data_IF_882036278224
#
_entry.id   IF_882036278224
#
_cell.length_a   1.000
_cell.length_b   1.000
_cell.length_c   1.000
_cell.angle_alpha   90.00
_cell.angle_beta   90.00
_cell.angle_gamma   90.00
#
_symmetry.space_group_name_H-M   'P 1'
#
loop_
_entity.id
_entity.type
_entity.pdbx_description
1 polymer ?
#
# COMPACT_ATOMS: atom_id res chain seq x y z
N UNK A 1 -47.98 -15.36 -0.72
CA UNK A 1 -46.77 -15.00 0.09
C UNK A 1 -47.47 -14.06 1.69
N UNK A 2 -47.23 -15.44 3.03
CA UNK A 2 -48.04 -14.88 4.20
C UNK A 2 -46.98 -13.67 4.69
N UNK A 3 -47.38 -12.88 5.48
CA UNK A 3 -46.45 -11.71 6.53
C UNK A 3 -45.84 -12.44 6.97
N UNK A 4 -45.68 -13.55 7.32
CA UNK A 4 -44.41 -14.62 7.94
C UNK A 4 -43.05 -14.56 7.33
N UNK A 5 -43.42 -15.14 5.32
CA UNK A 5 -42.18 -14.95 4.68
C UNK A 5 -41.64 -13.42 4.55
N UNK A 6 -42.55 -12.64 4.60
CA UNK A 6 -41.95 -11.08 4.21
C UNK A 6 -41.03 -10.62 5.47
N UNK A 7 -41.58 -10.86 6.14
CA UNK A 7 -40.60 -10.63 7.56
C UNK A 7 -38.92 -11.33 7.88
N UNK A 8 -39.19 -12.22 7.67
CA UNK A 8 -37.98 -13.44 7.60
C UNK A 8 -36.96 -13.10 6.09
N UNK A 9 -37.41 -12.65 5.04
CA UNK A 9 -36.83 -12.05 4.09
C UNK A 9 -36.47 -10.62 4.24
N UNK A 10 -36.87 -10.08 5.10
CA UNK A 10 -36.44 -8.44 5.68
C UNK A 10 -35.64 -8.64 6.54
N UNK A 11 -35.84 -9.33 7.47
CA UNK A 11 -34.78 -9.81 8.40
C UNK A 11 -33.60 -10.50 7.72
N UNK A 12 -33.13 -11.54 7.23
CA UNK A 12 -32.32 -11.91 6.08
C UNK A 12 -31.87 -10.69 5.65
N UNK A 13 -32.07 -10.00 4.69
CA UNK A 13 -31.95 -8.79 4.01
C UNK A 13 -31.24 -8.05 5.07
N UNK A 14 -31.55 -7.40 6.17
CA UNK A 14 -30.74 -6.37 7.06
C UNK A 14 -29.55 -7.02 7.71
N UNK A 15 -29.73 -8.72 7.90
CA UNK A 15 -28.81 -9.38 8.78
C UNK A 15 -27.30 -9.65 7.53
N UNK A 16 -27.78 -9.28 6.13
CA UNK A 16 -26.75 -9.59 5.29
C UNK A 16 -26.19 -8.31 4.90
N UNK A 17 -27.00 -6.68 4.94
CA UNK A 17 -26.46 -5.38 4.65
C UNK A 17 -25.35 -5.25 6.56
N UNK A 18 -26.20 -5.72 7.21
CA UNK A 18 -25.43 -5.71 8.01
C UNK A 18 -23.85 -6.35 8.78
N UNK A 19 -23.96 -7.78 8.17
CA UNK A 19 -23.34 -8.59 8.35
C UNK A 19 -22.30 -8.31 7.21
N UNK A 20 -22.34 -7.50 6.10
CA UNK A 20 -21.68 -6.89 4.85
C UNK A 20 -20.90 -5.60 5.35
N UNK A 21 -21.59 -4.78 6.30
CA UNK A 21 -21.12 -3.46 6.74
C UNK A 21 -19.42 -3.56 7.64
N UNK A 22 -20.43 -5.05 8.58
CA UNK A 22 -19.27 -5.07 9.55
C UNK A 22 -18.08 -6.32 8.95
N UNK A 23 -17.67 -6.83 7.52
CA UNK A 23 -17.16 -7.39 7.27
C UNK A 23 -16.01 -6.56 7.27
N UNK A 24 -14.66 -7.05 7.48
CA UNK A 24 -13.52 -6.05 7.71
C UNK A 24 -12.68 -5.47 6.16
N UNK A 25 -12.53 -4.05 6.35
CA UNK A 25 -12.54 -3.76 4.94
C UNK A 25 -11.00 -4.44 4.62
N UNK A 26 -10.96 -5.02 3.05
CA UNK A 26 -9.92 -5.75 2.35
C UNK A 26 -9.32 -4.47 1.06
N UNK A 27 -8.17 -4.29 1.84
CA UNK A 27 -7.45 -3.59 0.08
C UNK A 27 -8.01 -4.79 -0.71
N UNK A 28 -8.19 -3.92 -2.57
CA UNK A 28 -8.16 -4.65 -3.63
C UNK A 28 -6.65 -5.24 -4.17
N UNK A 29 -6.78 -6.50 -4.10
CA UNK A 29 -5.74 -7.19 -4.40
C UNK A 29 -4.66 -6.83 -5.92
N UNK A 30 -5.29 -6.10 -6.77
CA UNK A 30 -4.61 -5.47 -8.01
C UNK A 30 -4.50 -4.17 -7.30
N UNK A 31 -4.42 -3.74 -6.23
CA UNK A 31 -3.56 -2.66 -5.64
C UNK A 31 -2.13 -3.07 -5.36
N UNK A 32 -2.39 -4.48 -4.50
CA UNK A 32 -1.22 -5.07 -3.77
C UNK A 32 -0.15 -5.33 -4.90
N UNK A 33 -0.84 -5.85 -6.42
CA UNK A 33 0.13 -6.26 -6.53
C UNK A 33 0.77 -5.58 -7.80
N UNK A 34 0.16 -4.42 -8.02
CA UNK A 34 1.00 -2.84 -8.49
C UNK A 34 1.89 -2.68 -8.06
N UNK A 35 1.57 -2.01 -6.38
CA UNK A 35 2.63 -1.91 -5.52
C UNK A 35 3.72 -2.75 -5.34
N UNK A 36 3.16 -4.24 -5.32
CA UNK A 36 4.21 -5.54 -5.52
C UNK A 36 5.26 -5.24 -6.55
N UNK A 37 5.08 -5.09 -7.66
CA UNK A 37 6.04 -4.51 -8.85
C UNK A 37 6.47 -3.57 -8.85
N UNK A 38 6.14 -2.09 -8.26
CA UNK A 38 6.36 -1.17 -8.85
C UNK A 38 7.65 -1.22 -7.03
N UNK A 39 7.62 -1.86 -6.23
CA UNK A 39 8.43 -1.73 -4.91
C UNK A 39 9.74 -2.58 -5.31
N UNK A 40 9.30 -3.52 -6.64
CA UNK A 40 10.69 -4.66 -6.13
C UNK A 40 11.34 -3.77 -7.45
N UNK A 41 10.68 -3.43 -8.58
CA UNK A 41 11.75 -2.34 -9.57
C UNK A 41 12.28 -1.59 -8.63
N UNK A 42 11.65 -0.58 -8.53
CA UNK A 42 12.13 0.71 -7.95
C UNK A 42 13.39 0.22 -6.84
N UNK A 43 13.00 -1.06 -5.78
CA UNK A 43 14.26 -0.81 -4.95
C UNK A 43 15.42 -2.07 -5.55
N UNK A 44 15.28 -2.54 -6.76
CA UNK A 44 16.02 -3.17 -7.03
C UNK A 44 17.16 -2.37 -7.83
N UNK A 45 16.29 -1.30 -8.84
CA UNK A 45 16.86 -0.02 -9.06
C UNK A 45 17.94 0.53 -7.96
N UNK A 46 17.69 1.38 -6.77
CA UNK A 46 18.61 1.50 -5.96
C UNK A 46 19.72 1.26 -5.67
N UNK A 47 20.17 -0.42 -5.95
CA UNK A 47 21.38 -1.50 -6.45
C UNK A 47 22.33 -0.93 -7.27
N UNK A 48 20.92 -1.48 -8.48
CA UNK A 48 21.91 -1.67 -9.70
C UNK A 48 21.85 -0.16 -10.49
N UNK A 49 21.03 0.91 -10.39
CA UNK A 49 21.08 1.68 -11.30
C UNK A 49 20.73 2.92 -10.60
N UNK A 50 21.36 3.69 -9.95
CA UNK A 50 20.51 4.88 -8.67
C UNK A 50 20.42 6.20 -9.53
N UNK A 51 20.97 6.32 -10.90
CA UNK A 51 20.57 7.14 -12.16
C UNK A 51 18.53 7.34 -12.63
N UNK A 52 18.53 6.00 -12.86
CA UNK A 52 16.93 5.87 -13.19
C UNK A 52 16.27 5.60 -12.23
N UNK A 53 16.36 5.14 -10.90
CA UNK A 53 15.69 5.16 -9.28
C UNK A 53 15.23 5.69 -9.19
N UNK A 54 15.11 7.08 -9.33
CA UNK A 54 14.70 9.00 -8.95
C UNK A 54 13.70 8.75 -9.63
N UNK A 55 14.09 8.64 -11.31
CA UNK A 55 13.14 8.60 -12.32
C UNK A 55 11.78 7.71 -12.31
N UNK A 56 12.10 6.55 -12.02
CA UNK A 56 11.43 5.34 -11.90
C UNK A 56 10.36 5.79 -11.04
N UNK A 57 10.65 5.98 -9.16
CA UNK A 57 9.76 6.07 -8.01
C UNK A 57 8.77 7.64 -8.82
N UNK A 58 9.38 8.58 -9.38
CA UNK A 58 8.35 9.11 -9.50
C UNK A 58 7.25 9.22 -10.63
N UNK A 59 7.48 8.76 -11.77
CA UNK A 59 7.01 8.25 -12.92
C UNK A 59 5.85 7.16 -12.45
N UNK A 60 6.88 5.77 -12.24
CA UNK A 60 5.74 5.37 -11.82
C UNK A 60 4.90 4.85 -10.32
N UNK A 61 5.53 5.96 -9.43
CA UNK A 61 4.07 6.61 -8.31
C UNK A 61 3.63 7.18 -8.43
N UNK A 62 3.42 8.00 -9.56
CA UNK A 62 1.93 8.82 -9.83
C UNK A 62 1.07 7.77 -10.90
N UNK A 63 1.66 7.03 -11.50
CA UNK A 63 0.51 5.89 -12.75
C UNK A 63 0.51 4.96 -11.03
N UNK A 64 0.82 4.20 -10.22
CA UNK A 64 0.18 3.41 -9.49
C UNK A 64 -0.50 4.04 -8.60
N UNK A 65 -0.76 5.74 -8.21
CA UNK A 65 -1.19 5.86 -7.17
C UNK A 65 -2.82 6.15 -8.16
N UNK A 66 -2.39 6.67 -9.61
CA UNK A 66 -3.58 6.89 -10.28
C UNK A 66 -4.45 5.48 -10.62
N UNK A 67 -3.80 4.31 -10.88
CA UNK A 67 -3.96 3.25 -11.24
C UNK A 67 -5.08 2.60 -9.88
N UNK A 68 -3.94 2.69 -8.93
CA UNK A 68 -4.83 2.14 -7.19
C UNK A 68 -6.48 3.01 -7.52
N UNK A 69 -6.12 4.56 -7.60
CA UNK A 69 -7.20 5.26 -7.50
C UNK A 69 -8.33 4.72 -8.21
N UNK A 70 -8.70 4.01 -9.38
CA UNK A 70 -9.65 3.94 -10.79
C UNK A 70 -9.78 2.30 -9.93
N UNK A 71 -8.62 1.44 -9.35
CA UNK A 71 -9.08 0.18 -8.67
C UNK A 71 -10.04 0.39 -7.81
N UNK A 72 -9.44 1.07 -7.09
CA UNK A 72 -10.48 1.45 -4.99
C UNK A 72 -11.78 1.24 -5.62
N UNK A 73 -11.95 2.88 -6.65
CA UNK A 73 -13.20 3.58 -7.46
C UNK A 73 -14.18 2.34 -7.84
N UNK A 74 -13.48 1.44 -8.85
CA UNK A 74 -14.10 0.24 -9.90
C UNK A 74 -14.62 -0.82 -8.33
N UNK A 75 -13.72 -1.29 -7.30
CA UNK A 75 -14.29 -2.13 -6.34
C UNK A 75 -15.02 -1.53 -5.34
N UNK A 76 -15.07 -0.23 -5.08
CA UNK A 76 -15.94 0.09 -3.86
C UNK A 76 -17.23 0.36 -4.94
N UNK A 77 -17.45 0.71 -5.74
CA UNK A 77 -18.86 0.55 -6.86
C UNK A 77 -19.40 -0.61 -7.08
N UNK A 78 -18.49 -1.49 -7.19
CA UNK A 78 -19.08 -3.37 -6.77
C UNK A 78 -19.43 -4.09 -5.34
N UNK A 79 -19.21 -3.29 -4.97
CA UNK A 79 -19.48 -4.03 -3.20
C UNK A 79 -20.41 -2.98 -2.99
N UNK A 80 -20.89 -1.64 -3.71
CA UNK A 80 -21.74 -1.15 -2.94
C UNK A 80 -21.98 0.01 -2.07
N UNK A 81 -20.36 0.34 -1.63
CA UNK A 81 -19.82 1.18 -0.76
C UNK A 81 -19.05 2.48 -1.56
N UNK A 82 -20.68 3.32 -0.93
CA UNK A 82 -19.54 4.75 -1.68
C UNK A 82 -19.79 5.58 -0.78
N UNK A 83 -18.98 5.88 0.11
CA UNK A 83 -18.87 6.34 1.23
C UNK A 83 -17.60 7.91 0.66
N UNK A 84 -17.96 8.58 0.44
CA UNK A 84 -17.08 9.83 0.15
C UNK A 84 -16.32 10.56 1.08
N UNK A 85 -16.39 10.37 2.23
CA UNK A 85 -15.56 10.96 3.32
C UNK A 85 -14.70 9.74 4.00
N UNK A 86 -15.06 8.57 3.46
CA UNK A 86 -13.30 7.23 3.54
C UNK A 86 -12.80 7.34 2.58
N UNK A 87 -13.40 7.68 1.38
CA UNK A 87 -12.50 7.86 0.27
C UNK A 87 -11.55 9.23 0.23
N UNK A 88 -11.89 10.49 0.65
CA UNK A 88 -11.34 11.68 1.55
C UNK A 88 -10.34 10.97 2.37
N UNK A 89 -10.92 10.49 3.40
CA UNK A 89 -9.66 9.98 4.05
C UNK A 89 -8.28 9.37 3.62
N UNK A 90 -8.90 8.60 3.18
CA UNK A 90 -7.63 7.50 2.41
C UNK A 90 -7.05 8.66 1.49
N UNK A 91 -7.36 9.32 0.51
CA UNK A 91 -7.08 10.32 -0.21
C UNK A 91 -6.15 11.02 0.44
N UNK A 92 -6.48 11.85 1.69
CA UNK A 92 -5.78 12.39 2.43
C UNK A 92 -4.14 11.85 2.89
N UNK A 93 -4.65 10.71 3.53
CA UNK A 93 -3.30 9.68 4.32
C UNK A 93 -2.71 9.54 3.30
N UNK A 94 -2.85 8.87 1.90
CA UNK A 94 -2.13 8.74 1.20
C UNK A 94 -1.70 9.67 0.60
N UNK A 95 -1.89 10.66 0.43
CA UNK A 95 -1.38 12.24 0.12
C UNK A 95 -0.46 12.86 0.55
N UNK A 96 -0.64 12.69 2.00
CA UNK A 96 0.31 12.93 2.60
C UNK A 96 1.87 12.09 2.94
N UNK A 97 2.13 11.64 2.09
CA UNK A 97 3.38 10.72 1.58
C UNK A 97 3.94 11.80 0.61
N UNK A 98 2.96 12.07 -0.30
CA UNK A 98 3.58 12.75 -1.20
C UNK A 98 4.25 14.11 -0.77
N UNK A 99 3.08 14.29 -0.08
CA UNK A 99 3.81 16.07 0.32
C UNK A 99 5.23 16.39 1.26
N UNK A 100 5.01 14.82 2.23
CA UNK A 100 6.43 14.50 2.67
C UNK A 100 7.86 14.26 2.24
N UNK A 101 7.88 13.21 0.64
CA UNK A 101 8.57 13.47 -0.22
C UNK A 101 8.77 14.77 -0.34
N UNK A 102 8.08 15.24 -1.29
CA UNK A 102 8.61 16.65 -1.98
C UNK A 102 9.06 17.25 -1.06
N UNK A 103 8.86 17.96 0.48
CA UNK A 103 9.05 18.11 1.50
C UNK A 103 10.50 17.82 1.78
N UNK A 104 10.57 16.87 2.29
CA UNK A 104 12.21 16.16 1.82
C UNK A 104 12.75 16.72 0.92
N UNK A 105 12.53 16.16 -0.38
CA UNK A 105 13.53 16.40 -1.36
C UNK A 105 13.81 18.34 -1.43
N UNK A 106 12.96 18.60 -1.42
CA UNK A 106 13.08 20.40 -1.08
C UNK A 106 13.78 20.65 -0.33
N UNK A 107 13.99 20.08 0.74
CA UNK A 107 14.67 20.69 2.09
C UNK A 107 16.16 20.06 1.31
N UNK A 108 16.58 18.92 1.05
CA UNK A 108 17.27 18.62 0.59
C UNK A 108 18.01 19.33 -0.74
N UNK A 109 17.43 19.98 -1.64
CA UNK A 109 17.81 20.80 -2.63
C UNK A 109 18.17 22.21 -2.58
N UNK A 110 18.04 22.63 -1.29
CA UNK A 110 18.33 23.87 -0.55
C UNK A 110 19.46 24.02 0.07
N UNK A 111 19.92 22.71 0.58
CA UNK A 111 21.03 22.15 1.56
C UNK A 111 22.24 21.99 -0.03
N UNK A 112 22.42 22.42 -0.52
CA UNK A 112 23.31 20.90 -1.87
C UNK A 112 24.89 21.21 -1.54
N UNK A 113 25.14 21.85 -0.23
CA UNK A 113 26.68 21.48 -0.08
C UNK A 113 27.00 20.94 0.96
N UNK A 114 26.38 20.50 1.84
CA UNK A 114 26.32 19.61 3.10
C UNK A 114 25.52 18.28 2.71
N UNK A 115 25.38 18.18 1.70
CA UNK A 115 24.79 16.67 1.68
C UNK A 115 25.04 16.35 0.23
N UNK A 116 26.10 16.33 -0.47
CA UNK A 116 26.79 15.94 -1.63
C UNK A 116 26.69 14.81 -1.50
N UNK A 117 26.55 13.23 -1.96
CA UNK A 117 27.04 11.84 -1.22
C UNK A 117 26.38 11.27 -0.42
N UNK A 118 25.37 11.70 0.20
CA UNK A 118 24.55 11.59 1.36
C UNK A 118 22.79 10.62 0.73
N UNK A 119 23.00 10.49 -0.86
CA UNK A 119 21.67 9.85 -1.34
C UNK A 119 21.18 8.55 -0.63
N UNK A 120 22.24 7.80 -0.09
CA UNK A 120 21.51 6.33 0.87
C UNK A 120 20.77 6.93 2.19
N UNK A 121 21.36 7.79 2.41
CA UNK A 121 20.23 8.43 3.83
C UNK A 121 19.15 8.85 3.44
N UNK A 122 19.25 9.91 2.63
CA UNK A 122 18.15 10.30 1.78
C UNK A 122 16.78 9.41 1.38
N UNK A 123 17.17 8.45 1.02
CA UNK A 123 16.53 7.05 0.38
C UNK A 123 15.79 6.07 1.66
N UNK A 124 16.75 6.13 2.72
CA UNK A 124 16.40 5.16 3.94
C UNK A 124 15.53 6.44 4.84
N UNK A 125 15.92 7.61 4.89
CA UNK A 125 14.57 8.44 5.56
C UNK A 125 12.96 8.63 5.00
N UNK A 126 13.04 8.63 3.38
CA UNK A 126 12.09 8.82 2.50
C UNK A 126 11.26 6.96 2.93
N UNK A 127 12.08 6.22 3.10
CA UNK A 127 11.52 4.53 3.24
C UNK A 127 10.97 4.86 4.65
N UNK A 128 11.49 5.13 5.83
CA UNK A 128 11.61 5.39 7.06
C UNK A 128 9.72 5.97 6.72
N UNK A 129 9.92 7.50 6.65
CA UNK A 129 8.20 8.06 6.12
C UNK A 129 7.55 6.97 5.99
N UNK A 130 7.49 6.56 4.69
CA UNK A 130 6.73 5.47 3.98
C UNK A 130 6.40 4.44 5.16
N UNK A 131 7.28 4.11 5.80
CA UNK A 131 6.82 2.61 6.49
C UNK A 131 5.67 3.85 7.62
N UNK A 132 6.26 4.54 8.11
CA UNK A 132 5.07 5.26 9.01
C UNK A 132 3.71 5.51 8.81
N UNK A 133 3.83 5.90 7.65
CA UNK A 133 2.36 5.94 6.58
C UNK A 133 1.64 4.27 6.40
N UNK A 134 2.57 3.57 6.05
CA UNK A 134 2.00 2.07 6.23
C UNK A 134 1.34 2.07 7.66
N UNK A 135 2.54 2.29 8.58
CA UNK A 135 2.13 1.81 10.03
C UNK A 135 0.40 1.97 10.34
N UNK A 136 0.41 3.53 10.02
CA UNK A 136 -0.69 4.46 10.54
C UNK A 136 -1.92 4.06 9.04
N UNK A 137 -1.75 3.44 8.24
CA UNK A 137 -2.68 2.98 7.72
C UNK A 137 -3.23 1.18 7.79
N UNK A 138 -2.05 0.95 8.61
CA UNK A 138 -2.31 -0.12 9.01
C UNK A 138 -3.49 0.02 10.82
N UNK A 139 -3.14 1.32 11.85
CA UNK A 139 -4.46 1.80 12.26
C UNK A 139 -5.25 1.93 11.81
N UNK A 140 -5.74 2.49 10.53
CA UNK A 140 -6.64 3.56 10.23
C UNK A 140 -7.41 2.48 9.23
N UNK A 141 -7.06 1.58 8.46
CA UNK A 141 -7.78 0.98 7.40
C UNK A 141 -7.67 -0.53 7.59
N UNK A 142 -6.25 -1.00 6.83
CA UNK A 142 -6.00 -2.30 7.16
C UNK A 142 -5.09 -2.87 8.12
N UNK A 143 -4.97 -3.37 8.91
CA UNK A 143 -4.17 -4.14 9.94
C UNK A 143 -2.81 -4.65 9.62
N UNK A 144 -3.49 -5.54 8.02
CA UNK A 144 -1.73 -6.03 7.45
C UNK A 144 -1.01 -5.02 6.81
N UNK A 145 -1.22 -3.59 6.88
CA UNK A 145 -0.46 -2.47 6.56
C UNK A 145 0.71 -2.29 7.98
N UNK A 146 0.17 -2.60 9.16
CA UNK A 146 1.00 -2.52 10.27
C UNK A 146 2.52 -3.23 9.78
N UNK A 147 2.33 -4.57 9.82
CA UNK A 147 3.67 -5.35 9.61
C UNK A 147 4.39 -4.57 8.02
N UNK A 148 3.56 -4.65 7.39
CA UNK A 148 4.40 -4.01 6.16
C UNK A 148 5.21 -2.76 6.46
N UNK A 149 4.80 -1.47 7.45
CA UNK A 149 5.06 -0.67 7.80
C UNK A 149 6.46 -0.98 8.77
N UNK A 150 6.16 -1.69 9.66
CA UNK A 150 7.06 -2.03 10.39
C UNK A 150 8.31 -2.79 9.86
N UNK A 151 8.16 -3.67 8.90
CA UNK A 151 9.40 -4.50 8.15
C UNK A 151 9.77 -3.40 7.52
N UNK A 152 9.13 -2.23 6.59
CA UNK A 152 9.71 -1.15 5.78
C UNK A 152 10.73 -0.24 6.62
N UNK A 153 10.18 0.25 7.67
CA UNK A 153 11.01 1.15 8.90
C UNK A 153 12.38 0.34 9.43
N UNK A 154 12.38 -0.95 10.02
CA UNK A 154 13.56 -1.55 10.09
C UNK A 154 14.26 -2.26 8.92
N UNK A 155 13.69 -2.63 7.77
CA UNK A 155 14.62 -2.82 6.57
C UNK A 155 15.17 -1.66 6.23
N UNK A 156 14.58 -0.29 6.22
CA UNK A 156 15.59 1.05 5.72
C UNK A 156 16.76 1.17 6.92
N UNK A 157 16.19 0.51 7.69
CA UNK A 157 17.45 0.86 9.18
C UNK A 157 18.66 -0.11 9.07
N UNK A 158 18.15 -1.52 8.62
CA UNK A 158 19.01 -2.52 7.98
C UNK A 158 20.05 -2.36 6.63
N UNK A 159 19.39 -1.93 6.10
CA UNK A 159 20.58 -1.31 4.85
C UNK A 159 21.78 -0.97 5.31
N UNK A 160 22.29 -0.05 6.30
CA UNK A 160 23.17 0.06 6.87
C UNK A 160 24.00 -1.09 7.07
N UNK A 161 23.62 -1.93 7.75
CA UNK A 161 24.67 -3.23 7.82
C UNK A 161 24.65 -4.44 7.00
N UNK A 162 24.28 -3.95 5.30
CA UNK A 162 24.28 -4.53 4.58
C UNK A 162 24.98 -4.59 3.23
N UNK A 163 26.29 -4.87 3.03
CA UNK A 163 27.15 -3.88 2.48
C UNK A 163 26.96 -3.96 1.08
N UNK A 164 25.80 -4.79 0.59
CA UNK A 164 25.43 -5.24 -1.03
C UNK A 164 23.88 -5.69 -1.21
N UNK A 165 23.72 -5.28 -2.03
CA UNK A 165 22.22 -5.55 -2.20
C UNK A 165 20.82 -5.22 -1.43
N UNK A 166 21.28 -4.51 0.15
CA UNK A 166 20.42 -3.70 0.69
C UNK A 166 18.90 -3.32 0.25
N UNK A 167 19.16 -2.86 -0.72
CA UNK A 167 17.53 -2.42 -1.23
C UNK A 167 17.07 -3.62 -1.97
N UNK A 168 17.87 -3.77 -2.47
CA UNK A 168 17.31 -5.33 -3.10
C UNK A 168 16.18 -6.17 -2.55
N UNK A 169 17.20 -6.74 -1.63
CA UNK A 169 16.54 -7.56 -0.57
C UNK A 169 15.11 -7.05 0.27
N UNK A 170 15.45 -5.45 0.55
CA UNK A 170 14.28 -5.07 1.12
C UNK A 170 13.03 -4.90 0.35
N UNK A 171 13.30 -5.16 -1.37
CA UNK A 171 12.33 -4.65 -2.20
C UNK A 171 11.32 -6.11 -2.92
N UNK A 172 12.47 -7.42 -2.57
CA UNK A 172 11.84 -8.42 -2.64
C UNK A 172 11.06 -8.80 -1.46
N UNK A 173 11.49 -8.66 -0.05
CA UNK A 173 11.04 -8.80 0.84
C UNK A 173 9.16 -8.14 1.25
N UNK A 174 9.08 -6.55 0.82
CA UNK A 174 7.96 -6.29 1.06
C UNK A 174 6.93 -6.52 -0.65
N UNK A 175 7.64 -6.58 -1.28
CA UNK A 175 6.78 -7.51 -2.65
C UNK A 175 6.51 -8.72 -2.76
N UNK A 176 7.28 -9.30 -2.19
CA UNK A 176 6.88 -11.13 -1.41
C UNK A 176 5.60 -10.55 -0.03
N UNK A 177 5.77 -9.88 0.81
CA UNK A 177 5.02 -9.39 1.39
C UNK A 177 3.51 -8.98 0.83
N UNK A 178 3.61 -7.99 -0.15
CA UNK A 178 2.15 -7.02 -0.93
C UNK A 178 1.77 -8.34 -1.47
N UNK A 179 2.51 -9.55 -2.22
CA UNK A 179 1.60 -10.23 -2.99
C UNK A 179 1.07 -11.47 -2.62
N UNK A 180 1.27 -11.83 -1.44
CA UNK A 180 1.16 -12.75 -0.15
C UNK A 180 -0.31 -13.09 -0.31
N UNK A 181 -0.69 -11.71 0.83
CA UNK A 181 -2.59 -12.00 0.45
C UNK A 181 -3.06 -12.58 -0.61
N UNK A 182 -2.59 -11.91 -1.44
CA UNK A 182 -3.43 -12.32 -3.28
C UNK A 182 -3.14 -13.47 -3.44
N UNK A 183 -2.47 -13.87 -3.27
CA UNK A 183 -1.99 -15.78 -3.60
C UNK A 183 -2.82 -16.61 -2.59
N UNK A 184 -2.78 -15.82 -1.50
CA UNK A 184 -3.25 -16.84 -0.01
C UNK A 184 -5.04 -17.15 -0.52
N UNK A 185 -5.54 -15.76 -0.45
CA UNK A 185 -7.26 -15.58 -0.56
C UNK A 185 -7.21 -16.14 -2.38
N UNK A 186 -6.39 -15.92 -2.88
CA UNK A 186 -6.90 -17.18 -4.45
C UNK A 186 -7.37 -18.67 -4.05
N UNK A 187 -6.51 -19.13 -3.11
CA UNK A 187 -6.86 -20.56 -2.83
C UNK A 187 -8.00 -20.97 -2.23
N UNK A 188 -8.59 -20.15 -0.92
CA UNK A 188 -9.48 -20.47 -0.64
C UNK A 188 -10.86 -20.10 -1.47
N UNK A 189 -11.06 -19.73 -2.43
CA UNK A 189 -12.29 -20.10 -3.51
C UNK A 189 -12.15 -20.78 -4.43
N UNK A 190 -11.32 -22.04 -4.24
CA UNK A 190 -11.87 -23.07 -5.19
C UNK A 190 -13.01 -23.96 -4.38
N UNK A 191 -13.92 -24.25 -4.99
CA UNK A 191 -14.83 -25.14 -4.39
C UNK A 191 -14.31 -26.77 -4.22
N UNK A 192 -13.99 -27.22 -2.88
CA UNK A 192 -14.06 -28.22 -3.15
C UNK A 192 -15.34 -28.95 -3.07
N UNK A 193 -14.91 -29.54 -5.19
CA UNK A 193 -16.26 -30.35 -5.30
C UNK A 193 -16.04 -31.89 -4.33
N UNK A 194 -17.40 -31.68 -3.81
CA UNK A 194 -17.60 -33.10 -3.23
C UNK A 194 -19.22 -33.02 -3.20
#
# INVERSE_FOLDING_TARGET
MTETQRIQDDLQFVRQAVAKRDAPYSTPGGILLIWAAYVLVGYTLLDFNRVYAGTWFMIAGMIGGIGSGIIGKRHAARIGEIDHSDGMKQALHWGSIVLAIVAILALFATRHDEIRGRGEVIGQVIAICVGIVYFLAGVHFDRYFIWLGLMLMAGAVAISFVPQYGWTMLGVLLSAGLALPVVLRRRSDVPSVQ
#
